data_IF_299876239310
#
_entry.id   IF_299876239310
#
_cell.length_a   1.000
_cell.length_b   1.000
_cell.length_c   1.000
_cell.angle_alpha   90.00
_cell.angle_beta   90.00
_cell.angle_gamma   90.00
#
_symmetry.space_group_name_H-M   'P 1'
#
loop_
_entity.id
_entity.type
_entity.pdbx_description
1 polymer ?
#
# COMPACT_ATOMS: atom_id res chain seq x y z
N UNK A 1 15.84 4.48 9.80
CA UNK A 1 14.58 4.26 8.96
C UNK A 1 14.30 6.10 8.64
N UNK A 2 14.08 6.33 7.74
CA UNK A 2 13.22 7.29 7.27
C UNK A 2 11.59 7.39 8.16
N UNK A 3 11.41 8.23 8.53
CA UNK A 3 10.32 8.66 9.14
C UNK A 3 8.85 8.34 8.04
N UNK A 4 7.50 7.78 8.42
CA UNK A 4 5.97 8.02 7.81
C UNK A 4 6.30 8.99 6.64
N UNK A 5 6.01 10.25 7.29
CA UNK A 5 5.98 11.48 6.60
C UNK A 5 7.32 11.59 5.50
N UNK A 6 8.38 11.12 5.91
CA UNK A 6 9.08 11.42 4.69
C UNK A 6 8.98 10.05 3.87
N UNK A 7 8.88 8.65 4.41
CA UNK A 7 8.28 7.47 2.97
C UNK A 7 6.99 8.19 1.48
N UNK A 8 6.34 8.60 2.58
CA UNK A 8 5.20 9.18 2.16
C UNK A 8 5.61 10.29 1.07
N UNK A 9 6.08 11.27 1.58
CA UNK A 9 6.62 12.64 0.78
C UNK A 9 7.38 12.28 -0.58
N UNK A 10 8.42 10.91 -0.26
CA UNK A 10 8.96 10.46 -1.02
C UNK A 10 8.34 9.85 -1.84
N UNK A 11 7.47 9.32 -2.28
CA UNK A 11 6.79 8.49 -2.94
C UNK A 11 6.02 9.51 -3.82
N UNK A 12 5.22 10.48 -2.75
CA UNK A 12 4.55 11.55 -3.83
C UNK A 12 5.56 12.24 -4.77
N UNK A 13 6.54 12.36 -4.31
CA UNK A 13 7.57 12.83 -5.20
C UNK A 13 8.16 11.95 -6.73
N UNK A 14 8.40 11.22 -6.52
CA UNK A 14 8.77 10.04 -7.58
C UNK A 14 7.21 9.93 -8.04
N UNK A 15 6.17 9.16 -8.01
CA UNK A 15 5.00 9.47 -8.17
C UNK A 15 4.57 10.52 -9.53
N UNK A 16 5.27 11.67 -8.76
CA UNK A 16 4.70 13.37 -9.66
C UNK A 16 5.61 13.16 -10.35
N UNK A 17 6.58 12.85 -10.21
CA UNK A 17 7.94 13.23 -11.28
C UNK A 17 7.95 12.10 -12.63
N UNK A 18 7.45 11.12 -12.28
CA UNK A 18 6.94 9.54 -13.14
C UNK A 18 5.71 10.34 -13.93
N UNK A 19 4.86 10.73 -13.42
CA UNK A 19 3.82 11.13 -14.38
C UNK A 19 3.73 12.69 -15.11
N UNK A 20 4.39 13.31 -14.67
CA UNK A 20 4.87 14.83 -15.54
C UNK A 20 6.23 14.15 -16.55
N UNK A 21 6.74 12.50 -16.58
CA UNK A 21 7.36 12.29 -17.46
C UNK A 21 6.94 11.74 -18.58
N UNK A 22 5.49 11.98 -18.26
CA UNK A 22 4.40 10.99 -19.38
C UNK A 22 4.59 9.69 -19.47
N UNK A 23 5.14 8.91 -19.34
CA UNK A 23 4.74 7.67 -18.89
C UNK A 23 3.78 7.20 -18.08
N UNK A 24 3.08 5.81 -18.77
CA UNK A 24 1.65 5.32 -17.91
C UNK A 24 2.05 5.27 -16.23
N UNK A 25 1.04 5.36 -15.55
CA UNK A 25 0.64 5.03 -13.99
C UNK A 25 1.47 3.92 -13.48
N UNK A 26 2.76 3.68 -13.05
CA UNK A 26 3.48 2.71 -12.19
C UNK A 26 2.88 1.87 -11.45
N UNK A 27 3.68 0.39 -11.88
CA UNK A 27 3.44 -0.31 -10.55
C UNK A 27 4.62 0.06 -9.52
N UNK A 28 4.71 -0.23 -8.17
CA UNK A 28 5.56 0.17 -7.53
C UNK A 28 6.24 -1.21 -7.01
N UNK A 29 7.68 -1.47 -6.98
CA UNK A 29 8.13 -2.43 -6.61
C UNK A 29 8.90 -2.14 -5.18
N UNK A 30 7.96 -2.82 -3.79
CA UNK A 30 8.67 -2.79 -2.77
C UNK A 30 10.10 -4.11 -2.70
N UNK A 31 10.84 -3.61 -2.18
CA UNK A 31 12.11 -4.58 -1.91
C UNK A 31 13.00 -3.85 -1.03
N UNK A 32 13.47 -5.18 -0.09
CA UNK A 32 14.10 -4.99 0.83
C UNK A 32 15.59 -4.52 0.84
N UNK A 33 16.32 -3.90 1.53
CA UNK A 33 17.89 -3.07 0.98
C UNK A 33 18.88 -4.33 0.92
N UNK A 34 18.99 -5.47 1.74
CA UNK A 34 19.54 -6.64 1.39
C UNK A 34 19.44 -8.04 0.12
N UNK A 35 18.71 -9.11 1.20
CA UNK A 35 17.96 -9.65 0.01
C UNK A 35 17.37 -9.55 -1.14
N UNK A 36 16.39 -8.64 -1.27
CA UNK A 36 15.59 -8.19 -2.17
C UNK A 36 16.61 -7.34 -3.36
N UNK A 37 17.22 -6.47 -2.47
CA UNK A 37 18.12 -5.57 -3.26
C UNK A 37 19.49 -6.61 -4.03
N UNK A 38 19.85 -7.56 -3.69
CA UNK A 38 20.59 -8.49 -4.26
C UNK A 38 20.11 -9.35 -5.48
N UNK A 39 18.66 -10.02 -5.08
CA UNK A 39 18.33 -10.34 -6.04
C UNK A 39 17.56 -9.54 -7.50
N UNK A 40 17.37 -8.52 -7.39
CA UNK A 40 16.80 -7.67 -8.28
C UNK A 40 18.12 -7.40 -8.90
N UNK A 41 19.54 -7.09 -8.32
CA UNK A 41 20.35 -6.76 -9.54
C UNK A 41 20.85 -8.06 -10.25
N UNK A 42 20.28 -9.58 -10.19
CA UNK A 42 20.45 -10.44 -11.11
C UNK A 42 19.76 -10.65 -12.04
N UNK A 43 17.78 -10.13 -11.80
CA UNK A 43 17.24 -9.85 -12.68
C UNK A 43 16.55 -8.22 -13.25
N UNK A 44 17.62 -7.22 -13.09
CA UNK A 44 17.28 -6.20 -13.26
C UNK A 44 17.06 -5.53 -14.98
N UNK A 45 18.06 -6.63 -15.34
CA UNK A 45 17.69 -6.44 -16.83
C UNK A 45 16.58 -6.79 -17.62
N UNK A 46 15.48 -7.50 -17.06
CA UNK A 46 14.41 -7.62 -17.20
C UNK A 46 13.15 -6.99 -17.29
N UNK A 47 13.32 -5.96 -16.19
CA UNK A 47 12.27 -5.57 -15.61
C UNK A 47 11.09 -4.75 -16.90
N UNK A 48 10.03 -5.09 -16.93
CA UNK A 48 8.81 -4.08 -17.84
C UNK A 48 8.85 -2.79 -17.32
N UNK A 49 8.92 -2.12 -18.29
CA UNK A 49 8.62 -0.39 -18.73
C UNK A 49 7.52 -0.09 -17.62
N UNK A 50 7.18 0.68 -17.23
CA UNK A 50 6.56 1.01 -15.72
C UNK A 50 6.17 0.62 -14.70
N UNK A 51 7.61 -0.22 -14.30
CA UNK A 51 7.61 -0.41 -12.78
C UNK A 51 8.72 0.29 -12.02
N UNK A 52 8.09 1.01 -11.11
CA UNK A 52 9.22 1.90 -10.27
C UNK A 52 9.69 0.94 -9.27
N UNK A 53 10.83 0.73 -8.98
CA UNK A 53 11.27 0.06 -7.80
C UNK A 53 11.54 1.17 -6.75
N UNK A 54 11.08 0.34 -5.47
CA UNK A 54 11.22 1.20 -4.46
C UNK A 54 11.96 0.62 -3.09
N UNK A 55 12.98 1.02 -2.84
CA UNK A 55 13.76 0.31 -1.44
C UNK A 55 13.53 0.80 -0.43
N UNK A 56 13.11 -0.25 0.61
CA UNK A 56 12.83 -0.19 1.90
C UNK A 56 14.12 -1.27 2.80
N UNK A 57 13.76 -0.43 4.24
CA UNK A 57 15.28 -1.02 5.03
C UNK A 57 14.70 -2.76 4.89
N UNK A 58 13.49 -2.88 5.34
CA UNK A 58 12.78 -3.84 5.76
C UNK A 58 11.58 -4.20 5.09
N UNK A 59 10.99 -4.88 4.66
CA UNK A 59 9.60 -5.21 3.84
C UNK A 59 8.67 -4.66 5.32
N UNK A 60 8.87 -5.65 6.60
CA UNK A 60 7.67 -5.56 7.56
C UNK A 60 8.28 -3.90 8.04
N UNK A 61 8.99 -3.60 7.71
CA UNK A 61 8.95 -1.71 7.92
C UNK A 61 7.82 -0.61 7.10
N UNK A 62 7.49 -1.17 6.25
CA UNK A 62 6.34 -0.82 5.70
C UNK A 62 4.77 -1.67 5.71
N UNK A 63 3.65 -0.42 6.25
CA UNK A 63 2.51 -0.76 6.45
C UNK A 63 1.30 -0.64 5.07
N UNK A 64 -0.09 -0.91 5.39
CA UNK A 64 -1.36 -0.21 5.14
C UNK A 64 -1.16 0.90 4.38
N UNK A 65 -0.73 1.85 5.35
CA UNK A 65 -0.82 3.41 5.64
C UNK A 65 -0.10 3.60 4.36
N UNK A 66 1.23 3.00 3.83
CA UNK A 66 2.28 3.45 3.05
C UNK A 66 1.45 3.15 1.57
N UNK A 67 0.89 1.56 1.67
CA UNK A 67 0.41 1.14 0.45
C UNK A 67 -0.76 2.11 -0.23
N UNK A 68 -1.35 1.95 0.62
CA UNK A 68 -2.86 3.22 0.13
C UNK A 68 -2.25 4.32 -0.05
N UNK A 69 -1.15 4.45 0.56
CA UNK A 69 -1.05 6.46 -0.10
C UNK A 69 -0.22 6.28 -1.27
N UNK A 70 0.54 5.32 -1.59
CA UNK A 70 0.67 5.31 -2.93
C UNK A 70 -0.01 4.65 -4.25
N UNK A 71 -1.16 4.13 -4.10
CA UNK A 71 -2.34 4.17 -4.83
C UNK A 71 -2.86 5.45 -4.91
N UNK A 72 -3.37 5.96 -3.81
CA UNK A 72 -4.04 7.30 -3.61
C UNK A 72 -3.05 8.49 -4.54
N UNK A 73 -1.58 8.52 -4.69
CA UNK A 73 -0.62 9.34 -5.49
C UNK A 73 -0.70 8.92 -6.98
N UNK A 74 -1.28 7.94 -6.95
CA UNK A 74 -1.77 7.57 -8.70
C UNK A 74 -0.90 6.07 -9.12
N UNK A 75 -0.02 5.26 -8.42
CA UNK A 75 0.62 4.26 -8.76
C UNK A 75 -0.53 3.02 -9.03
N UNK A 76 -0.75 2.16 -10.05
CA UNK A 76 -1.80 1.57 -11.15
C UNK A 76 -1.62 -0.22 -9.51
N UNK A 77 -0.35 -0.11 -8.97
CA UNK A 77 -0.38 -1.24 -8.07
C UNK A 77 0.68 -0.81 -7.26
N UNK A 78 0.91 -2.23 -6.04
CA UNK A 78 2.09 -1.93 -5.54
C UNK A 78 2.42 -3.94 -5.20
N UNK A 79 3.69 -4.12 -5.61
CA UNK A 79 4.27 -5.77 -5.59
C UNK A 79 5.41 -5.53 -4.57
N UNK A 80 5.43 -6.76 -3.48
CA UNK A 80 6.32 -6.34 -2.52
C UNK A 80 6.89 -7.57 -2.91
N UNK A 81 8.08 -7.56 -2.71
CA UNK A 81 8.95 -8.80 -3.02
C UNK A 81 9.56 -9.33 -1.80
N UNK A 82 9.50 -10.52 -1.80
CA UNK A 82 9.34 -11.56 -0.56
C UNK A 82 10.43 -12.26 -1.06
N UNK A 83 11.19 -13.06 -0.27
CA UNK A 83 12.08 -14.12 -0.51
C UNK A 83 12.28 -15.14 0.57
N UNK A 84 12.83 -16.26 0.22
CA UNK A 84 13.40 -17.37 0.90
C UNK A 84 13.80 -16.97 2.61
N UNK A 85 14.86 -15.53 2.92
CA UNK A 85 15.02 -15.10 3.82
C UNK A 85 14.12 -14.08 4.41
N UNK A 86 12.96 -14.18 4.14
CA UNK A 86 11.82 -13.02 4.51
C UNK A 86 11.42 -13.68 5.85
N UNK A 87 11.70 -13.18 7.19
CA UNK A 87 11.29 -14.22 8.41
C UNK A 87 9.86 -14.27 8.10
N UNK A 88 9.22 -16.03 8.76
CA UNK A 88 7.85 -15.93 8.37
C UNK A 88 6.90 -15.31 9.29
N UNK A 89 7.10 -14.55 10.31
CA UNK A 89 6.67 -14.00 11.28
C UNK A 89 5.70 -12.65 10.07
N UNK A 90 6.74 -11.88 9.54
CA UNK A 90 6.47 -10.92 8.59
C UNK A 90 5.97 -11.16 7.32
N UNK A 91 5.62 -12.49 6.97
CA UNK A 91 5.54 -13.45 5.91
C UNK A 91 3.57 -13.46 6.09
N UNK A 92 3.25 -13.64 7.52
CA UNK A 92 2.33 -13.94 8.24
C UNK A 92 1.32 -12.56 8.49
N UNK A 93 2.13 -11.52 8.55
CA UNK A 93 1.68 -10.39 8.89
C UNK A 93 1.23 -9.65 7.41
N UNK A 94 2.07 -9.86 6.71
CA UNK A 94 2.34 -9.07 4.99
C UNK A 94 0.81 -9.75 4.60
N UNK A 95 0.32 -11.33 4.66
CA UNK A 95 -0.48 -12.00 4.31
C UNK A 95 -2.04 -10.96 4.40
N UNK A 96 -2.01 -11.41 6.04
CA UNK A 96 -3.30 -10.32 6.55
C UNK A 96 -3.32 -8.87 6.32
N UNK A 97 -1.88 -8.56 6.38
CA UNK A 97 -2.40 -6.78 5.79
C UNK A 97 -2.93 -6.84 4.27
N UNK A 98 -2.77 -7.13 3.42
CA UNK A 98 -3.16 -7.64 1.94
C UNK A 98 -4.55 -8.23 2.10
N UNK A 99 -4.90 -9.02 3.03
CA UNK A 99 -6.34 -9.50 3.15
C UNK A 99 -7.00 -8.52 3.50
N UNK A 100 -6.76 -8.18 4.20
CA UNK A 100 -7.42 -6.26 4.31
C UNK A 100 -7.19 -5.56 3.66
N UNK A 101 -6.35 -5.35 2.91
CA UNK A 101 -6.67 -4.17 1.94
C UNK A 101 -7.59 -4.56 0.62
N UNK A 102 -7.45 -5.76 0.55
CA UNK A 102 -8.19 -6.46 -0.97
C UNK A 102 -9.80 -6.37 -0.28
N UNK A 103 -10.22 -6.18 1.02
CA UNK A 103 -11.49 -6.21 1.47
C UNK A 103 -12.01 -4.76 1.10
N UNK A 104 -11.17 -4.22 1.84
CA UNK A 104 -11.15 -2.40 1.63
C UNK A 104 -10.87 -1.67 0.31
N UNK A 105 -10.02 -1.84 -0.65
CA UNK A 105 -10.36 -1.63 -1.83
C UNK A 105 -11.41 -2.33 -2.72
N UNK A 106 -12.02 -3.72 -2.43
CA UNK A 106 -13.26 -4.09 -2.95
C UNK A 106 -14.54 -3.78 -2.43
N UNK A 107 -14.44 -3.28 -1.52
CA UNK A 107 -15.31 -2.40 -0.76
C UNK A 107 -15.63 -0.76 -0.89
N UNK A 108 -14.33 -0.24 -1.47
CA UNK A 108 -14.48 0.77 -2.27
C UNK A 108 -14.90 0.44 -3.76
N UNK A 109 -15.22 -0.37 -4.49
CA UNK A 109 -14.77 -0.29 -6.16
C UNK A 109 -14.01 -0.60 -6.35
N UNK A 110 -12.59 -0.43 -5.96
CA UNK A 110 -10.81 -0.51 -6.59
C UNK A 110 -11.09 -2.16 -6.77
N UNK A 111 -9.94 -2.22 -7.48
CA UNK A 111 -9.48 -3.82 -7.52
C UNK A 111 -8.61 -4.28 -6.53
N UNK A 112 -9.00 -4.99 -5.92
CA UNK A 112 -8.18 -6.03 -4.70
C UNK A 112 -7.01 -6.18 -4.76
N UNK A 113 -7.05 -6.85 -6.32
CA UNK A 113 -5.35 -7.17 -6.92
C UNK A 113 -4.12 -6.15 -6.67
N UNK A 114 -4.67 -5.04 -6.85
CA UNK A 114 -3.97 -3.60 -6.90
C UNK A 114 -2.57 -3.79 -6.21
N UNK A 115 -2.77 -4.55 -4.63
CA UNK A 115 -1.67 -4.63 -4.10
C UNK A 115 -1.65 -6.28 -3.44
N UNK A 116 -0.39 -6.46 -4.15
CA UNK A 116 0.00 -8.27 -3.98
C UNK A 116 1.42 -8.96 -3.74
N UNK A 117 1.63 -9.75 -2.80
CA UNK A 117 3.01 -9.91 -2.43
C UNK A 117 3.54 -10.76 -3.93
N UNK A 118 4.60 -10.66 -4.42
CA UNK A 118 5.73 -11.02 -5.34
C UNK A 118 6.78 -12.05 -4.87
N UNK A 119 6.67 -13.50 -4.41
CA UNK A 119 7.74 -13.72 -4.23
C UNK A 119 9.02 -14.28 -5.23
N UNK A 120 10.28 -13.79 -4.99
CA UNK A 120 11.14 -14.06 -5.74
C UNK A 120 11.28 -15.45 -6.92
N UNK A 121 10.78 -16.39 -6.44
CA UNK A 121 10.90 -17.62 -7.32
C UNK A 121 9.83 -17.47 -7.75
N UNK A 122 8.92 -16.97 -8.37
CA UNK A 122 7.98 -16.67 -9.03
C UNK A 122 8.04 -15.68 -10.11
N UNK A 123 9.05 -14.71 -9.96
CA UNK A 123 9.42 -13.71 -10.87
C UNK A 123 9.15 -13.89 -12.32
N UNK A 124 8.10 -13.42 -12.45
CA UNK A 124 7.88 -13.42 -14.06
C UNK A 124 7.28 -12.23 -14.70
N UNK A 125 7.27 -12.17 -16.07
CA UNK A 125 6.94 -11.10 -16.62
C UNK A 125 5.11 -11.04 -16.82
N UNK A 126 4.72 -12.22 -16.27
CA UNK A 126 3.41 -12.47 -15.95
C UNK A 126 2.42 -11.69 -15.05
N UNK A 127 3.75 -11.84 -14.22
CA UNK A 127 3.22 -11.12 -12.61
C UNK A 127 3.10 -9.97 -12.60
N UNK A 128 3.50 -9.06 -13.32
CA UNK A 128 3.19 -7.47 -13.46
C UNK A 128 1.86 -7.15 -13.83
N UNK A 129 0.99 -6.24 -13.00
CA UNK A 129 0.05 -5.73 -13.97
C UNK A 129 0.29 -5.06 -15.50
N UNK A 130 -1.02 -5.95 -15.77
CA UNK A 130 -0.17 -5.14 -17.30
C UNK A 130 -1.33 -3.77 -17.32
N UNK A 131 0.08 -3.03 -18.56
CA UNK A 131 -0.21 -1.47 -18.67
C UNK A 131 -1.56 -1.68 -18.29
N UNK A 132 -2.13 -1.06 -17.76
CA UNK A 132 -3.36 -0.07 -17.70
C UNK A 132 -3.00 1.79 -17.99
N UNK A 133 -3.75 2.22 -18.56
CA UNK A 133 -2.80 3.96 -18.86
C UNK A 133 -3.60 4.59 -18.11
N UNK A 134 -4.55 4.06 -16.92
CA UNK A 134 -4.96 4.73 -15.64
C UNK A 134 -4.93 4.56 -14.75
N UNK A 135 -4.24 5.58 -13.92
CA UNK A 135 -3.90 4.72 -12.16
C UNK A 135 -5.18 4.14 -11.60
N UNK A 136 -5.20 3.75 -10.91
CA UNK A 136 -6.22 3.07 -9.63
C UNK A 136 -7.53 4.52 -9.19
N UNK A 137 -6.64 5.44 -9.22
CA UNK A 137 -7.44 6.74 -8.93
C UNK A 137 -7.50 7.52 -10.20
N UNK A 138 -8.85 8.33 -10.42
CA UNK A 138 -9.11 9.20 -11.38
C UNK A 138 -8.20 10.25 -11.24
N UNK A 139 -8.12 11.05 -9.58
CA UNK A 139 -7.70 12.19 -8.99
C UNK A 139 -6.61 11.85 -8.55
N UNK A 140 -5.59 12.06 -8.58
CA UNK A 140 -4.08 11.93 -7.90
C UNK A 140 -4.10 12.75 -6.69
N UNK A 141 -4.28 12.16 -5.08
CA UNK A 141 -4.10 12.66 -4.24
C UNK A 141 -2.69 13.93 -4.03
N UNK A 142 -2.88 15.05 -3.28
CA UNK A 142 -1.71 16.25 -3.53
C UNK A 142 -1.91 16.01 -1.73
N UNK A 143 -1.72 15.33 -0.80
CA UNK A 143 -2.00 15.66 0.65
C UNK A 143 -0.07 15.17 1.03
N UNK A 144 0.63 16.12 1.81
CA UNK A 144 1.58 15.33 2.16
C UNK A 144 1.87 14.08 3.21
N UNK A 145 3.33 14.00 3.20
CA UNK A 145 2.67 12.67 4.82
C UNK A 145 3.00 13.32 5.68
N UNK A 146 2.15 12.28 6.55
CA UNK A 146 2.32 12.60 8.17
C UNK A 146 2.94 11.40 8.70
N UNK A 147 3.59 11.89 10.21
CA UNK A 147 4.04 10.41 10.64
C UNK A 147 2.69 9.90 11.64
N UNK A 148 2.23 10.33 11.88
CA UNK A 148 0.92 9.36 12.63
C UNK A 148 0.49 8.36 11.16
N UNK A 149 0.50 7.15 11.68
CA UNK A 149 -0.47 6.40 11.08
C UNK A 149 -1.84 5.94 10.72
N UNK A 150 -2.57 6.74 11.82
CA UNK A 150 -4.07 6.91 11.92
C UNK A 150 -4.18 8.23 10.96
N UNK A 151 -3.57 9.04 11.29
CA UNK A 151 -3.99 10.38 10.58
C UNK A 151 -3.65 10.28 8.69
N UNK A 152 -2.58 9.45 8.43
CA UNK A 152 -2.30 9.02 7.13
C UNK A 152 -3.33 8.00 6.40
N UNK A 153 -4.16 7.35 7.37
CA UNK A 153 -4.85 5.70 6.89
C UNK A 153 -6.55 7.19 6.40
N UNK A 154 -6.28 7.97 7.50
CA UNK A 154 -7.59 8.94 7.18
C UNK A 154 -7.16 9.80 6.14
N UNK A 155 -6.11 10.66 5.84
CA UNK A 155 -6.35 10.59 4.89
C UNK A 155 -6.22 10.07 3.43
N UNK A 156 -5.70 8.45 3.22
CA UNK A 156 -5.72 7.86 2.23
C UNK A 156 -7.42 7.55 1.86
N UNK A 157 -7.73 7.38 3.38
CA UNK A 157 -9.99 7.04 3.30
C UNK A 157 -10.75 8.31 2.47
N UNK A 158 -10.09 9.50 3.12
CA UNK A 158 -10.94 10.68 2.64
C UNK A 158 -11.17 10.88 1.37
N UNK A 159 -9.38 10.30 0.64
CA UNK A 159 -9.41 10.56 -0.14
C UNK A 159 -10.13 9.63 -1.29
N UNK A 160 -9.65 8.32 -0.83
CA UNK A 160 -10.25 6.74 -1.94
C UNK A 160 -11.73 6.36 -2.08
N UNK A 161 -12.44 7.69 -1.06
CA UNK A 161 -14.11 7.01 -0.63
C UNK A 161 -14.48 8.29 -1.83
N UNK A 162 -15.53 7.66 -2.52
CA UNK A 162 -16.17 8.21 -3.78
C UNK A 162 -17.00 9.44 -2.86
N UNK A 163 -17.47 10.57 -3.35
CA UNK A 163 -18.37 11.40 -2.51
C UNK A 163 -19.80 11.29 -3.37
N UNK A 164 -19.75 10.20 -4.43
CA UNK A 164 -20.96 9.52 -5.39
C UNK A 164 -22.00 8.54 -4.52
N UNK A 165 -20.56 7.93 -3.52
CA UNK A 165 -21.40 6.54 -3.50
C UNK A 165 -20.98 6.09 -2.16
N UNK A 166 -22.11 6.78 -1.30
CA UNK A 166 -21.30 6.19 0.24
C UNK A 166 -21.37 5.06 0.50
N UNK A 167 -20.46 4.61 0.68
CA UNK A 167 -20.25 2.97 1.54
C UNK A 167 -20.68 2.82 2.71
N UNK A 168 -22.22 2.35 2.71
CA UNK A 168 -22.82 2.32 4.37
C UNK A 168 -21.81 1.33 5.58
N UNK A 169 -21.16 -0.01 4.66
CA UNK A 169 -20.67 -0.13 5.51
C UNK A 169 -19.63 -1.39 4.83
N UNK A 170 -18.00 -1.93 5.43
CA UNK A 170 -17.04 -2.52 4.48
C UNK A 170 -16.88 -3.73 5.15
N UNK A 171 -17.68 -4.74 5.27
CA UNK A 171 -17.09 -6.27 6.02
C UNK A 171 -15.44 -6.65 6.27
N UNK A 172 -15.16 -6.14 7.32
CA UNK A 172 -13.46 -6.49 7.61
C UNK A 172 -13.41 -7.97 7.89
N UNK A 173 -12.36 -8.75 7.44
CA UNK A 173 -11.56 -9.70 8.46
C UNK A 173 -11.46 -10.00 9.47
N UNK A 174 -11.62 -11.41 10.30
CA UNK A 174 -11.27 -11.20 11.51
C UNK A 174 -9.78 -10.94 12.08
N UNK A 175 -9.75 -10.09 12.89
CA UNK A 175 -8.37 -9.41 13.23
C UNK A 175 -8.16 -8.56 12.75
N UNK A 176 -8.99 -7.79 12.48
CA UNK A 176 -8.55 -6.37 11.54
C UNK A 176 -8.20 -5.26 12.86
N UNK A 177 -7.55 -4.24 12.40
CA UNK A 177 -7.02 -3.37 13.61
C UNK A 177 -8.08 -2.39 13.66
N UNK A 178 -9.56 -1.84 12.79
CA UNK A 178 -10.29 -1.09 12.82
C UNK A 178 -10.90 -1.70 13.60
N UNK A 179 -11.57 -1.12 15.03
CA UNK A 179 -13.05 -1.31 15.34
C UNK A 179 -13.04 0.03 16.27
N UNK A 180 -14.49 -0.09 16.92
CA UNK A 180 -14.70 1.04 17.75
C UNK A 180 -14.97 0.82 19.25
N UNK A 181 -14.82 1.62 20.25
CA UNK A 181 -15.04 1.41 21.54
C UNK A 181 -16.22 1.54 21.93
N UNK A 182 -16.87 0.35 22.58
CA UNK A 182 -18.24 0.63 22.82
C UNK A 182 -18.45 0.58 24.49
N UNK A 183 -18.86 1.92 25.00
CA UNK A 183 -18.74 2.46 26.28
C UNK A 183 -20.37 1.93 26.50
N UNK A 184 -20.54 0.49 27.53
CA UNK A 184 -21.79 0.80 28.34
C UNK A 184 -22.02 1.75 28.88
N UNK A 185 -23.08 2.99 28.90
CA UNK A 185 -23.81 3.93 29.57
C UNK A 185 -24.01 4.29 31.03
N UNK A 186 -25.23 2.74 30.99
CA UNK A 186 -25.51 2.41 32.09
C UNK A 186 -24.08 1.80 33.06
N UNK A 187 -23.49 1.19 32.76
CA UNK A 187 -21.95 0.63 34.08
C UNK A 187 -20.69 1.38 34.22
N UNK A 188 -20.98 2.88 33.22
CA UNK A 188 -20.27 3.95 33.48
C UNK A 188 -20.08 4.86 34.63
N UNK A 189 -18.97 4.76 35.66
CA UNK A 189 -18.92 5.23 36.50
C UNK A 189 -18.42 7.09 35.98
N UNK A 190 -18.41 7.50 35.05
CA UNK A 190 -17.82 8.61 34.55
C UNK A 190 -16.56 8.91 35.65
N UNK A 191 -15.80 7.85 35.66
CA UNK A 191 -14.29 8.29 36.24
C UNK A 191 -13.93 9.23 35.55
N UNK A 192 -13.67 10.55 36.11
CA UNK A 192 -12.85 11.64 35.50
C UNK A 192 -11.10 11.39 36.18
N UNK A 193 -10.48 11.13 35.46
CA UNK A 193 -9.49 10.17 35.56
C UNK A 193 -8.24 11.51 34.61
#
# INVERSE_FOLDING_TARGET
YPSLGDTMNGLRQALTAWRISGMPAPCILLYDSDSGAEYLRTVCADFPDGVLPWRVEEIGSTGIEVWLSALAYGAVGIRILTHERTPGAVLTTLAQQIELIRCLLEGLDYDGQSIAELPAVEFSSADWPQYVDESVVADVATFGGVDNKRDALRLVFDHLTPESAPVEAIALPAGSPFGQIHVDTALCTLCMG
#
